data_IF_531481776048
#
_entry.id   IF_531481776048
#
_cell.length_a   1.000
_cell.length_b   1.000
_cell.length_c   1.000
_cell.angle_alpha   90.00
_cell.angle_beta   90.00
_cell.angle_gamma   90.00
#
_symmetry.space_group_name_H-M   'P 1'
#
loop_
_entity.id
_entity.type
_entity.pdbx_description
1 polymer ?
#
# COMPACT_ATOMS: atom_id res chain seq x y z
N UNK A 1 17.53 -4.02 -9.54
CA UNK A 1 16.26 -2.46 -9.67
C UNK A 1 16.13 -2.00 -8.48
N UNK A 2 16.00 -0.90 -8.40
CA UNK A 2 15.50 -0.19 -7.19
C UNK A 2 13.93 -0.73 -6.14
N UNK A 3 14.46 -1.19 -5.03
CA UNK A 3 13.84 -1.22 -4.39
C UNK A 3 12.39 -1.21 -3.36
N UNK A 4 12.31 0.69 -3.94
CA UNK A 4 11.31 1.17 -3.82
C UNK A 4 10.41 1.11 -5.04
N UNK A 5 10.66 0.89 -6.74
CA UNK A 5 9.61 0.17 -7.38
C UNK A 5 9.21 -0.73 -7.46
N UNK A 6 7.48 -0.40 -7.81
CA UNK A 6 6.78 -1.73 -8.13
C UNK A 6 6.05 -2.17 -9.27
N UNK A 7 5.70 -3.21 -9.86
CA UNK A 7 5.17 -2.91 -10.86
C UNK A 7 3.65 -2.40 -10.91
N UNK A 8 3.51 -2.13 -12.20
CA UNK A 8 2.10 -1.77 -12.64
C UNK A 8 0.71 -2.45 -11.97
N UNK A 9 0.00 -2.16 -11.31
CA UNK A 9 -1.31 -2.02 -10.23
C UNK A 9 -2.07 -2.45 -12.02
N UNK A 10 -2.95 -3.55 -11.59
CA UNK A 10 -4.51 -3.30 -12.05
C UNK A 10 -4.93 -2.16 -11.29
N UNK A 11 -6.20 -1.72 -12.43
CA UNK A 11 -6.97 -0.31 -11.87
C UNK A 11 -7.60 -1.22 -11.50
N UNK A 12 -8.25 -1.89 -11.48
CA UNK A 12 -9.32 -2.58 -10.15
C UNK A 12 -9.19 -2.78 -9.14
N UNK A 13 -7.68 -3.04 -8.71
CA UNK A 13 -7.03 -3.07 -7.30
C UNK A 13 -7.23 -1.41 -6.62
N UNK A 14 -7.04 -0.75 -7.40
CA UNK A 14 -6.52 0.84 -6.35
C UNK A 14 -7.64 1.33 -5.67
N UNK A 15 -7.55 1.79 -4.75
CA UNK A 15 -8.14 2.81 -4.07
C UNK A 15 -8.90 1.03 -3.15
N UNK A 16 -8.14 0.44 -2.88
CA UNK A 16 -9.09 -1.10 -2.23
C UNK A 16 -7.98 -0.87 -1.00
N UNK A 17 -8.36 -0.78 0.17
CA UNK A 17 -7.92 -1.25 1.42
C UNK A 17 -6.96 -2.54 1.96
N UNK A 18 -6.01 -3.01 1.74
CA UNK A 18 -5.18 -4.14 2.28
C UNK A 18 -4.54 -3.58 3.21
N UNK A 19 -4.78 -4.74 4.36
CA UNK A 19 -4.32 -5.07 5.83
C UNK A 19 -3.07 -5.97 6.01
N UNK A 20 -2.04 -5.73 6.90
CA UNK A 20 -1.39 -6.74 6.94
C UNK A 20 -1.66 -7.79 8.47
N UNK A 21 -1.92 -8.93 8.80
CA UNK A 21 -1.78 -9.12 10.21
C UNK A 21 -1.24 -8.57 11.14
N UNK A 22 -1.43 -8.27 12.52
CA UNK A 22 -1.42 -7.24 13.20
C UNK A 22 -0.01 -8.23 14.04
N UNK A 23 1.01 -7.54 14.14
CA UNK A 23 1.76 -8.23 15.09
C UNK A 23 3.29 -7.14 15.78
N UNK A 24 3.50 -7.27 16.99
CA UNK A 24 4.36 -7.01 18.16
C UNK A 24 3.36 -5.63 18.33
N UNK A 25 2.02 -5.82 18.36
CA UNK A 25 1.06 -4.72 18.82
C UNK A 25 1.41 -3.63 17.70
N UNK A 26 1.29 -3.94 16.29
CA UNK A 26 1.40 -2.75 15.09
C UNK A 26 0.51 -3.04 14.27
N UNK A 27 -0.62 -2.58 14.11
CA UNK A 27 -1.27 -2.42 12.62
C UNK A 27 -0.82 -1.64 11.34
N UNK A 28 -1.08 -3.03 10.20
CA UNK A 28 -0.51 -1.76 9.11
C UNK A 28 -1.18 -1.95 8.02
N UNK A 29 -1.76 -1.09 7.77
CA UNK A 29 -2.29 -0.46 6.47
C UNK A 29 -1.91 -0.41 5.22
N UNK A 30 -2.50 -0.31 4.32
CA UNK A 30 -2.11 -0.13 2.65
C UNK A 30 -2.88 0.03 1.67
N UNK A 31 -3.25 1.06 0.85
CA UNK A 31 -3.64 1.18 -0.12
C UNK A 31 -2.72 2.08 -1.14
N UNK A 32 -3.10 1.19 -2.58
CA UNK A 32 -2.61 2.00 -3.96
C UNK A 32 -3.69 2.94 -4.40
N UNK A 33 -2.57 4.19 -4.57
CA UNK A 33 -3.77 5.44 -5.18
C UNK A 33 -2.61 5.84 -6.87
N UNK A 34 -3.62 5.86 -7.00
CA UNK A 34 -3.28 6.99 -8.62
C UNK A 34 -3.55 8.54 -8.82
N UNK A 35 -1.87 9.07 -8.59
CA UNK A 35 -1.77 10.59 -8.92
C UNK A 35 -1.50 10.99 -10.42
N UNK A 36 -2.37 11.34 -10.85
CA UNK A 36 -2.27 11.90 -12.34
C UNK A 36 -2.27 10.04 -13.02
N UNK A 37 -0.51 9.64 -13.86
CA UNK A 37 -0.29 9.19 -14.27
C UNK A 37 0.55 8.57 -13.50
N UNK A 38 0.55 8.62 -12.60
CA UNK A 38 1.80 7.23 -11.34
C UNK A 38 0.71 6.64 -10.46
N UNK A 39 1.11 5.83 -9.98
CA UNK A 39 1.09 4.94 -9.17
C UNK A 39 1.63 5.22 -7.65
N UNK A 40 1.20 5.08 -6.41
CA UNK A 40 1.86 5.15 -5.13
C UNK A 40 1.08 4.08 -3.99
N UNK A 41 1.83 3.09 -3.75
CA UNK A 41 1.57 2.24 -2.40
C UNK A 41 1.89 3.05 -1.65
N UNK A 42 0.85 3.43 -0.59
CA UNK A 42 0.87 3.95 0.74
C UNK A 42 1.05 2.84 1.61
N UNK A 43 1.82 2.76 3.19
CA UNK A 43 1.91 2.21 4.41
C UNK A 43 1.60 2.81 5.13
N UNK A 44 0.62 2.64 6.39
CA UNK A 44 0.90 3.32 7.79
C UNK A 44 0.91 2.34 8.32
N UNK A 45 1.65 2.82 9.40
CA UNK A 45 2.12 1.86 10.80
C UNK A 45 1.61 2.50 11.92
N UNK A 46 0.63 1.90 13.06
CA UNK A 46 -0.21 1.78 13.56
C UNK A 46 -0.56 1.47 14.83
N UNK A 47 -0.15 2.03 15.80
CA UNK A 47 0.63 1.47 16.97
C UNK A 47 -1.14 0.77 17.47
N UNK A 48 -1.45 -0.19 18.15
CA UNK A 48 -2.99 -0.85 18.58
C UNK A 48 -2.77 -0.26 20.05
#
# INVERSE_FOLDING_TARGET
CDPALLPEPNHVMLNHLYALSIKDGVMVLSATHRYKKKYVTTLLYKPI
#
